data_IF_270338476007
#
_entry.id   IF_270338476007
#
_cell.length_a   1.000
_cell.length_b   1.000
_cell.length_c   1.000
_cell.angle_alpha   90.00
_cell.angle_beta   90.00
_cell.angle_gamma   90.00
#
_symmetry.space_group_name_H-M   'P 1'
#
loop_
_entity.id
_entity.type
_entity.pdbx_description
1 polymer ?
#
# COMPACT_ATOMS: atom_id res chain seq x y z
N UNK A 1 5.93 6.83 3.61
CA UNK A 1 6.07 5.76 2.68
C UNK A 1 5.95 6.07 1.71
N UNK A 2 6.54 5.67 0.47
CA UNK A 2 6.52 5.86 -1.16
C UNK A 2 6.77 4.48 -1.44
N UNK A 3 6.08 3.88 -2.63
CA UNK A 3 6.42 2.85 -3.51
C UNK A 3 6.29 2.85 -4.90
N UNK A 4 6.70 2.47 -5.75
CA UNK A 4 6.93 2.21 -7.55
C UNK A 4 6.68 0.91 -7.93
N UNK A 5 6.61 0.75 -8.75
CA UNK A 5 5.84 -0.59 -9.34
C UNK A 5 6.08 -0.84 -11.01
N UNK A 6 6.55 -1.43 -11.96
CA UNK A 6 6.44 -1.96 -13.64
C UNK A 6 5.26 -2.75 -13.35
N UNK A 7 4.99 -3.72 -12.46
CA UNK A 7 3.90 -4.83 -12.62
C UNK A 7 2.81 -3.84 -12.82
N UNK A 8 1.97 -5.04 -13.39
CA UNK A 8 0.03 -4.72 -14.14
C UNK A 8 -0.78 -4.65 -12.28
N UNK A 9 -0.11 -4.18 -11.32
CA UNK A 9 -0.72 -3.97 -10.19
C UNK A 9 -1.40 -2.36 -9.93
N UNK A 10 -2.10 -2.35 -9.58
CA UNK A 10 -2.74 -1.16 -8.66
C UNK A 10 -2.29 -0.32 -7.52
N UNK A 11 -0.84 -0.50 -7.18
CA UNK A 11 -0.57 0.01 -5.89
C UNK A 11 -1.22 1.13 -5.26
N UNK A 12 -1.51 2.09 -6.16
CA UNK A 12 -2.39 3.11 -5.41
C UNK A 12 -3.72 2.89 -4.56
N UNK A 13 -4.24 1.88 -5.29
CA UNK A 13 -5.48 1.55 -4.60
C UNK A 13 -5.05 0.81 -3.47
N UNK A 14 -4.11 -0.42 -3.67
CA UNK A 14 -3.80 -1.48 -2.45
C UNK A 14 -3.29 -0.49 -1.01
N UNK A 15 -2.65 0.61 -1.82
CA UNK A 15 -1.78 1.25 -0.29
C UNK A 15 -3.31 2.43 0.09
N UNK A 16 -4.11 2.69 -0.26
CA UNK A 16 -5.29 3.44 0.23
C UNK A 16 -6.57 2.45 0.84
N UNK A 17 -6.40 1.51 -0.08
CA UNK A 17 -6.75 0.05 1.32
C UNK A 17 -6.30 -0.22 2.50
N UNK A 18 -5.19 0.48 2.73
CA UNK A 18 -4.24 0.12 3.96
C UNK A 18 -4.58 1.03 4.55
N UNK A 19 -4.51 2.29 4.09
CA UNK A 19 -4.34 3.23 4.70
C UNK A 19 -5.21 3.54 5.59
N UNK A 20 -6.78 3.52 4.79
CA UNK A 20 -8.34 3.40 5.13
C UNK A 20 -8.05 2.48 6.69
N UNK A 21 -7.73 1.00 6.52
CA UNK A 21 -7.88 0.55 7.33
C UNK A 21 -6.73 0.52 8.98
N UNK A 22 -5.82 1.71 8.61
CA UNK A 22 -4.99 2.21 9.60
C UNK A 22 -5.29 3.26 9.96
N UNK A 23 -6.80 4.10 9.40
CA UNK A 23 -6.77 5.19 9.72
C UNK A 23 -5.66 6.50 9.73
N UNK A 24 -5.01 6.08 8.70
CA UNK A 24 -3.99 6.80 7.68
C UNK A 24 -4.33 7.20 6.87
N UNK A 25 -3.36 7.73 5.95
CA UNK A 25 -4.04 8.77 4.47
C UNK A 25 -2.62 8.12 3.80
N UNK A 26 -3.62 7.89 2.45
CA UNK A 26 -2.56 7.21 1.10
C UNK A 26 -3.68 7.13 0.06
N UNK A 27 -2.56 6.72 -1.11
CA UNK A 27 -3.28 6.37 -2.23
C UNK A 27 -2.10 6.81 -3.53
N UNK A 28 -2.69 6.74 -4.80
CA UNK A 28 -1.37 7.05 -5.61
C UNK A 28 -2.09 6.60 -7.12
N UNK A 29 -1.49 6.21 -8.02
CA UNK A 29 -1.67 5.82 -9.84
C UNK A 29 -1.31 4.47 -9.60
N UNK A 30 -1.39 3.40 -10.74
CA UNK A 30 -1.08 2.20 -11.10
C UNK A 30 0.04 1.52 -10.44
N UNK A 31 1.29 2.37 -10.99
CA UNK A 31 2.80 2.50 -10.81
C UNK A 31 2.74 2.97 -9.91
N UNK A 32 2.82 3.83 -9.09
CA UNK A 32 3.01 4.48 -8.03
C UNK A 32 2.42 4.94 -6.66
N UNK A 33 2.53 4.86 -5.55
CA UNK A 33 1.90 5.51 -4.47
C UNK A 33 2.59 5.92 -3.11
N UNK A 34 1.95 6.67 -2.17
CA UNK A 34 2.27 7.12 -1.29
C UNK A 34 1.68 6.96 0.18
N UNK A 35 2.05 6.77 1.24
CA UNK A 35 1.30 7.03 2.61
C UNK A 35 1.95 7.84 3.91
N UNK A 36 1.20 8.43 4.31
CA UNK A 36 1.23 9.36 5.51
C UNK A 36 0.82 8.31 6.61
N UNK A 37 1.60 7.86 7.36
CA UNK A 37 1.61 6.47 8.10
C UNK A 37 2.07 7.06 9.69
N UNK A 38 1.36 6.88 10.98
CA UNK A 38 1.87 7.58 12.59
C UNK A 38 3.64 6.43 12.69
N UNK A 39 4.22 7.39 13.64
CA UNK A 39 5.52 6.71 13.68
C UNK A 39 5.15 5.45 14.57
N UNK A 40 6.00 4.54 14.38
CA UNK A 40 5.92 3.18 15.01
C UNK A 40 4.61 1.88 14.52
N UNK A 41 4.10 2.38 13.32
CA UNK A 41 3.16 1.90 12.64
C UNK A 41 3.65 1.35 11.05
N UNK A 42 4.86 1.20 11.28
CA UNK A 42 6.04 1.02 9.97
C UNK A 42 6.02 -0.69 9.62
N UNK A 43 5.86 -1.29 10.82
CA UNK A 43 6.18 -2.52 10.27
C UNK A 43 4.45 -3.36 10.23
N UNK A 44 3.71 -2.49 10.62
CA UNK A 44 1.90 -3.13 10.62
C UNK A 44 2.14 -2.79 8.97
N UNK A 45 2.10 -1.69 9.02
CA UNK A 45 1.73 -1.06 7.31
C UNK A 45 2.88 -1.81 6.25
N UNK A 46 4.07 -2.25 6.40
CA UNK A 46 4.71 -3.18 5.29
C UNK A 46 4.22 -4.33 5.53
N UNK A 47 3.44 -5.48 6.81
CA UNK A 47 2.79 -6.37 6.50
C UNK A 47 1.63 -6.77 5.88
N UNK A 48 0.90 -5.97 6.17
CA UNK A 48 -0.41 -5.45 5.27
C UNK A 48 0.03 -5.21 3.81
N UNK A 49 1.06 -4.49 3.59
CA UNK A 49 1.07 -4.40 1.98
C UNK A 49 1.69 -5.67 1.59
N UNK A 50 2.92 -6.66 2.09
CA UNK A 50 2.92 -7.51 1.58
C UNK A 50 1.81 -8.76 1.32
N UNK A 51 1.04 -8.80 2.53
CA UNK A 51 -0.39 -9.52 2.11
C UNK A 51 -1.41 -9.34 1.00
N UNK A 52 -1.73 -7.99 1.06
CA UNK A 52 -2.03 -7.21 -0.19
C UNK A 52 -1.89 -7.36 -1.62
N UNK A 53 -0.58 -7.01 -1.89
CA UNK A 53 0.40 -6.96 -2.87
C UNK A 53 0.78 -8.25 -3.56
N UNK A 54 0.67 -9.54 -2.41
CA UNK A 54 0.41 -11.31 -2.95
C UNK A 54 -0.50 -11.52 -3.21
N UNK A 55 -1.83 -10.96 -2.68
CA UNK A 55 -2.92 -11.41 -2.79
C UNK A 55 -3.57 -10.97 -4.55
N UNK A 56 -3.44 -9.74 -4.75
CA UNK A 56 -3.50 -9.28 -6.06
C UNK A 56 -2.80 -9.88 -7.31
N UNK A 57 -1.80 -10.21 -7.06
CA UNK A 57 -0.83 -11.12 -7.61
C UNK A 57 -0.77 -12.67 -8.34
N UNK A 58 -1.73 -13.41 -7.52
CA UNK A 58 -2.15 -14.40 -7.41
C UNK A 58 -3.51 -14.80 -8.24
N UNK A 59 -4.37 -13.72 -8.36
CA UNK A 59 -5.63 -13.10 -8.94
C UNK A 59 -4.91 -12.75 -10.06
#
# INVERSE_FOLDING_TARGET
>A
VSARTKKKINIGEIIKNICSEMNSTGGGHKSAGGALIKKGKEDEFIKLFQEKTVETLIK
#
